data_IF_470469245105
#
_entry.id   IF_470469245105
#
_cell.length_a   1.000
_cell.length_b   1.000
_cell.length_c   1.000
_cell.angle_alpha   90.00
_cell.angle_beta   90.00
_cell.angle_gamma   90.00
#
_symmetry.space_group_name_H-M   'P 1'
#
loop_
_entity.id
_entity.type
_entity.pdbx_description
1 polymer ?
#
# COMPACT_ATOMS: atom_id res chain seq x y z
N UNK A 1 12.06 -20.31 -4.09
CA UNK A 1 12.77 -20.34 -2.79
C UNK A 1 11.95 -19.72 -1.60
N UNK A 2 12.90 -20.61 -0.22
CA UNK A 2 12.16 -20.29 0.80
C UNK A 2 12.60 -18.92 1.38
N UNK A 3 11.64 -17.65 1.29
CA UNK A 3 12.40 -16.36 2.04
C UNK A 3 12.31 -16.74 3.13
N UNK A 4 13.54 -16.29 3.66
CA UNK A 4 13.52 -16.40 5.54
C UNK A 4 12.61 -15.05 5.34
N UNK A 5 11.29 -15.55 6.69
CA UNK A 5 10.98 -14.36 6.89
C UNK A 5 11.60 -13.57 8.28
N UNK A 6 12.34 -12.94 7.99
CA UNK A 6 12.94 -11.90 9.22
C UNK A 6 11.56 -11.59 9.98
N UNK A 7 11.51 -11.96 10.99
CA UNK A 7 10.32 -11.87 12.24
C UNK A 7 10.91 -10.61 12.83
N UNK A 8 10.02 -9.38 12.56
CA UNK A 8 10.20 -8.27 13.12
C UNK A 8 10.27 -8.18 14.91
N UNK A 9 11.68 -7.23 15.02
CA UNK A 9 11.63 -7.15 16.27
C UNK A 9 10.35 -6.16 16.97
N UNK A 10 10.67 -6.40 18.35
CA UNK A 10 9.12 -5.74 19.24
C UNK A 10 9.00 -4.44 18.71
N UNK A 11 7.12 -4.21 18.39
CA UNK A 11 7.04 -2.74 17.92
C UNK A 11 7.47 -1.67 18.44
N UNK A 12 7.67 -1.57 19.76
CA UNK A 12 8.08 -0.40 20.41
C UNK A 12 9.65 -0.21 20.96
N UNK A 13 10.50 -1.06 19.88
CA UNK A 13 12.06 -1.23 20.11
C UNK A 13 12.44 -0.20 19.06
N UNK A 14 13.63 0.67 18.83
CA UNK A 14 13.89 1.22 17.74
C UNK A 14 14.05 0.53 16.39
N UNK A 15 14.70 -0.76 16.40
CA UNK A 15 14.52 -1.50 15.02
C UNK A 15 13.31 -1.79 15.06
N UNK A 16 12.22 -2.07 15.80
CA UNK A 16 10.95 -2.79 15.23
C UNK A 16 10.40 -1.32 14.77
N UNK A 17 10.51 -0.12 15.07
CA UNK A 17 10.18 1.09 14.60
C UNK A 17 10.48 1.50 13.14
N UNK A 18 12.06 1.36 13.01
CA UNK A 18 12.34 1.56 11.57
C UNK A 18 11.93 0.40 10.73
N UNK A 19 11.88 -0.91 11.10
CA UNK A 19 11.27 -1.84 9.84
C UNK A 19 9.91 -1.60 9.72
N UNK A 20 9.50 -1.20 10.28
CA UNK A 20 7.76 -0.64 10.02
C UNK A 20 7.49 0.54 9.16
N UNK A 21 8.94 1.26 9.09
CA UNK A 21 8.42 2.92 8.72
C UNK A 21 8.01 4.09 9.77
N UNK A 22 8.11 3.99 10.84
CA UNK A 22 7.16 4.47 12.02
C UNK A 22 8.28 5.70 12.04
N UNK A 23 7.39 6.70 12.11
CA UNK A 23 8.00 8.34 12.34
C UNK A 23 8.66 8.65 13.93
N UNK A 24 8.22 7.80 14.44
CA UNK A 24 8.86 7.42 16.28
C UNK A 24 10.28 6.64 15.75
N UNK A 25 10.62 6.39 15.30
CA UNK A 25 11.75 5.40 14.44
C UNK A 25 12.74 6.04 14.38
N UNK A 26 12.49 6.84 13.26
CA UNK A 26 13.18 8.19 12.93
C UNK A 26 13.55 9.05 13.87
N UNK A 27 12.44 10.13 14.66
CA UNK A 27 13.04 10.35 15.93
C UNK A 27 13.76 9.76 16.77
N UNK A 28 13.13 8.85 17.20
CA UNK A 28 14.69 7.91 18.09
C UNK A 28 16.01 7.49 17.75
N UNK A 29 16.05 7.52 16.16
CA UNK A 29 17.38 7.02 15.55
C UNK A 29 18.16 8.95 15.46
N UNK A 30 17.82 9.71 15.46
CA UNK A 30 18.14 11.29 15.44
C UNK A 30 18.68 11.93 17.02
N UNK A 31 18.39 10.51 18.04
CA UNK A 31 19.00 10.99 19.47
C UNK A 31 20.59 9.60 19.53
N UNK A 32 20.60 9.40 18.22
CA UNK A 32 22.18 8.35 18.58
C UNK A 32 22.18 7.43 17.26
N UNK A 33 22.76 8.87 16.05
CA UNK A 33 22.89 8.43 14.47
C UNK A 33 24.03 7.06 14.48
N UNK A 34 24.78 7.20 15.62
CA UNK A 34 25.81 6.27 15.34
C UNK A 34 25.44 4.63 15.81
N UNK A 35 24.42 4.71 17.18
CA UNK A 35 23.65 3.37 17.04
C UNK A 35 23.25 3.00 16.29
N UNK A 36 22.03 3.62 15.89
CA UNK A 36 21.10 3.63 14.63
C UNK A 36 21.79 3.20 13.47
N UNK A 37 23.06 3.84 12.74
CA UNK A 37 23.66 3.54 11.63
C UNK A 37 23.09 2.09 10.91
N UNK A 38 23.92 1.02 12.29
CA UNK A 38 23.47 -0.17 11.32
C UNK A 38 22.24 -0.71 11.06
N UNK A 39 21.56 -0.54 12.11
CA UNK A 39 19.89 -0.45 11.84
C UNK A 39 19.18 0.21 10.30
N UNK A 40 19.54 1.27 10.33
CA UNK A 40 19.23 1.41 8.76
C UNK A 40 19.88 0.58 7.70
N UNK A 41 21.25 0.45 7.60
CA UNK A 41 21.75 0.29 6.74
C UNK A 41 20.87 -1.12 6.42
N UNK A 42 20.41 -1.89 7.68
CA UNK A 42 19.76 -3.19 7.37
C UNK A 42 18.59 -3.21 7.33
N UNK A 43 17.78 -2.34 7.40
CA UNK A 43 16.24 -1.70 6.49
C UNK A 43 16.43 -1.81 5.41
N UNK A 44 17.66 -1.26 4.77
CA UNK A 44 17.69 -1.09 3.27
C UNK A 44 18.45 -2.11 2.58
N UNK A 45 19.23 -2.84 3.41
CA UNK A 45 19.79 -4.48 3.09
C UNK A 45 18.64 -5.67 2.85
N UNK A 46 17.50 -5.21 3.85
CA UNK A 46 16.48 -6.44 3.78
C UNK A 46 15.07 -5.53 3.60
N UNK A 47 14.64 -6.71 2.81
CA UNK A 47 12.62 -6.50 2.73
C UNK A 47 12.39 -6.63 4.36
N UNK A 48 11.45 -5.48 4.34
CA UNK A 48 10.63 -5.48 5.64
C UNK A 48 9.53 -5.60 5.50
N UNK A 49 9.16 -4.67 4.25
CA UNK A 49 7.33 -4.45 3.42
C UNK A 49 6.79 -5.75 3.90
N UNK A 50 5.62 -5.41 4.10
CA UNK A 50 4.70 -6.28 4.37
C UNK A 50 3.97 -6.45 3.28
N UNK A 51 4.03 -5.73 2.36
CA UNK A 51 3.30 -5.49 0.89
C UNK A 51 4.30 -4.85 -0.26
N UNK A 52 4.29 -5.14 -1.80
CA UNK A 52 5.79 -4.40 -2.32
C UNK A 52 5.22 -3.21 -2.25
N UNK A 53 4.27 -2.54 -2.19
CA UNK A 53 3.37 -1.22 -2.58
C UNK A 53 4.15 -0.05 -1.79
N UNK A 54 4.43 -0.29 -0.33
CA UNK A 54 4.68 0.18 1.01
C UNK A 54 6.15 1.24 0.16
N UNK A 55 5.98 2.56 0.51
CA UNK A 55 6.65 3.39 0.56
C UNK A 55 8.11 3.69 1.00
N UNK A 56 8.49 3.19 1.18
CA UNK A 56 9.74 2.48 2.34
C UNK A 56 11.49 3.33 1.63
N UNK A 57 11.02 3.64 0.44
CA UNK A 57 12.27 4.01 -0.43
C UNK A 57 12.81 5.22 0.36
N UNK A 58 11.47 6.69 0.62
CA UNK A 58 12.02 7.65 1.08
C UNK A 58 11.96 7.63 2.12
N UNK A 59 11.63 6.87 3.17
CA UNK A 59 11.73 6.58 4.41
C UNK A 59 13.12 6.57 4.80
N UNK A 60 13.83 5.34 4.31
CA UNK A 60 15.53 5.34 4.01
C UNK A 60 16.16 5.96 3.77
N UNK A 61 16.10 6.68 2.71
CA UNK A 61 16.26 7.48 1.95
C UNK A 61 16.84 8.89 3.04
N UNK A 62 15.94 9.87 3.91
CA UNK A 62 15.62 10.71 4.71
C UNK A 62 16.57 9.98 6.10
N UNK A 63 16.19 8.72 6.70
CA UNK A 63 17.47 8.06 7.41
C UNK A 63 18.49 8.64 7.06
N UNK A 64 19.39 7.92 5.79
CA UNK A 64 20.36 8.43 5.74
C UNK A 64 20.62 9.54 5.17
N UNK A 65 20.35 10.64 4.83
CA UNK A 65 20.49 12.19 4.95
C UNK A 65 20.46 12.62 5.95
N UNK A 66 19.71 12.52 7.15
CA UNK A 66 19.09 13.41 8.07
C UNK A 66 20.20 12.90 9.47
N UNK A 67 20.37 11.84 9.44
CA UNK A 67 21.52 11.24 10.07
C UNK A 67 22.70 11.22 9.66
N UNK A 68 23.08 11.78 9.02
CA UNK A 68 24.48 12.01 7.69
C UNK A 68 25.00 10.71 7.95
N UNK A 69 24.66 9.78 7.18
CA UNK A 69 24.85 8.31 7.46
C UNK A 69 25.80 8.08 5.95
N UNK A 70 26.95 7.43 5.95
CA UNK A 70 27.66 7.37 4.39
C UNK A 70 27.03 6.78 3.78
N UNK A 71 26.84 7.26 1.99
CA UNK A 71 26.17 6.63 1.44
C UNK A 71 26.92 5.47 0.92
N UNK A 72 27.87 4.95 0.85
CA UNK A 72 29.01 3.68 0.20
C UNK A 72 28.33 2.73 0.73
N UNK A 73 27.65 2.36 2.08
CA UNK A 73 27.16 1.30 2.47
C UNK A 73 25.89 0.54 1.30
N UNK A 74 25.04 1.93 1.42
CA UNK A 74 24.11 1.79 0.36
C UNK A 74 24.38 1.35 -1.42
N UNK A 75 25.33 1.73 -1.50
CA UNK A 75 26.29 1.39 -3.05
C UNK A 75 26.66 0.05 -3.31
N UNK A 76 26.96 0.09 -2.01
CA UNK A 76 27.38 -1.66 -2.62
C UNK A 76 26.38 -2.65 -2.49
N UNK A 77 24.99 -2.04 -2.05
CA UNK A 77 24.04 -3.24 -2.40
C UNK A 77 23.53 -3.25 -3.58
N UNK A 78 23.86 -2.36 -4.50
CA UNK A 78 23.76 -2.25 -5.58
C UNK A 78 24.52 -4.11 -6.62
N UNK A 79 25.47 -4.58 -6.13
CA UNK A 79 26.12 -5.33 -6.81
C UNK A 79 25.07 -6.62 -5.66
N UNK A 80 23.88 -6.40 -4.87
CA UNK A 80 23.15 -7.48 -4.54
C UNK A 80 22.36 -8.92 -5.41
N UNK A 81 21.49 -9.34 -5.13
CA UNK A 81 20.63 -9.87 -5.67
C UNK A 81 19.40 -9.10 -6.47
N UNK A 82 18.42 -8.72 -7.50
CA UNK A 82 17.19 -8.22 -8.27
C UNK A 82 16.81 -7.63 -7.34
N UNK A 83 16.42 -8.22 -5.75
CA UNK A 83 15.47 -7.23 -5.49
C UNK A 83 16.10 -6.40 -3.96
N UNK A 84 17.60 -6.77 -3.79
CA UNK A 84 18.35 -5.63 -3.28
C UNK A 84 18.99 -4.97 -3.49
N UNK A 85 19.30 -4.98 -5.11
CA UNK A 85 19.63 -3.96 -6.15
C UNK A 85 18.58 -2.54 -6.42
N UNK A 86 17.28 -3.55 -6.67
CA UNK A 86 16.28 -2.45 -6.83
C UNK A 86 15.99 -1.82 -5.71
N UNK A 87 15.85 -2.34 -4.13
CA UNK A 87 15.48 -1.34 -3.06
C UNK A 87 16.70 -0.18 -2.83
N UNK A 88 17.84 -0.89 -2.91
CA UNK A 88 19.14 -0.02 -2.99
C UNK A 88 19.34 1.64 -4.11
N UNK A 89 18.94 0.67 -5.51
CA UNK A 89 18.89 1.91 -6.00
C UNK A 89 17.47 2.72 -6.40
N UNK A 90 15.96 2.45 -5.35
CA UNK A 90 15.01 3.13 -5.47
C UNK A 90 15.72 4.43 -3.92
N UNK A 91 16.45 4.06 -3.09
CA UNK A 91 16.86 5.16 -1.93
C UNK A 91 17.91 5.82 -2.62
N UNK A 92 18.92 5.30 -3.69
CA UNK A 92 20.06 6.62 -4.03
C UNK A 92 19.73 7.45 -5.03
N UNK A 93 18.53 6.76 -5.79
CA UNK A 93 17.75 7.49 -6.50
C UNK A 93 17.10 9.12 -5.96
N UNK A 94 16.39 8.81 -4.60
CA UNK A 94 16.00 9.90 -3.98
C UNK A 94 16.88 10.89 -3.42
N UNK A 95 18.20 9.93 -2.86
CA UNK A 95 19.34 10.84 -2.23
C UNK A 95 20.20 11.88 -3.39
N UNK A 96 20.60 11.18 -4.65
CA UNK A 96 20.58 12.03 -6.16
C UNK A 96 19.74 13.17 -6.13
N UNK A 97 18.55 12.57 -6.19
CA UNK A 97 17.88 14.21 -6.06
C UNK A 97 17.77 15.29 -4.84
N UNK A 98 18.36 15.09 -4.07
CA UNK A 98 18.76 15.56 -2.95
C UNK A 98 20.36 16.49 -2.82
N UNK A 99 21.00 15.95 -3.84
CA UNK A 99 21.84 16.21 -4.17
C UNK A 99 23.24 15.49 -4.14
N UNK A 100 23.16 14.24 -3.54
CA UNK A 100 23.94 13.50 -3.22
C UNK A 100 25.21 13.34 -4.75
N UNK A 101 25.95 13.77 -5.01
CA UNK A 101 27.11 13.10 -6.14
C UNK A 101 27.22 12.34 -6.29
N UNK A 102 27.67 11.24 -4.96
CA UNK A 102 28.03 9.86 -4.82
C UNK A 102 26.78 9.02 -5.51
N UNK A 103 25.71 9.30 -5.11
CA UNK A 103 24.72 8.28 -5.71
C UNK A 103 24.45 8.24 -7.12
N UNK A 104 24.48 9.97 -7.23
CA UNK A 104 24.31 9.99 -8.86
C UNK A 104 25.13 9.34 -9.62
N UNK A 105 26.73 9.56 -9.15
CA UNK A 105 27.61 8.67 -9.94
C UNK A 105 27.88 7.42 -9.77
N UNK A 106 27.33 6.72 -8.30
CA UNK A 106 27.26 5.65 -8.80
C UNK A 106 25.91 4.71 -9.13
N UNK A 107 24.51 5.11 -9.35
CA UNK A 107 23.78 4.86 -10.29
C UNK A 107 24.45 4.98 -11.61
N UNK A 108 24.94 6.10 -12.17
CA UNK A 108 25.33 5.84 -13.53
C UNK A 108 26.41 4.94 -13.87
N UNK A 109 27.56 4.82 -12.75
CA UNK A 109 28.41 3.72 -12.97
C UNK A 109 27.47 2.05 -13.13
N UNK A 110 26.75 1.99 -12.13
CA UNK A 110 25.81 1.03 -12.16
C UNK A 110 25.04 0.72 -13.56
N UNK A 111 24.26 1.80 -14.40
CA UNK A 111 23.78 1.49 -15.23
C UNK A 111 24.42 0.94 -16.96
N UNK A 112 26.12 1.34 -16.34
CA UNK A 112 27.00 0.86 -17.59
C UNK A 112 27.76 -0.68 -17.42
N UNK A 113 27.55 -0.81 -16.58
CA UNK A 113 28.45 -2.25 -15.94
C UNK A 113 27.51 -2.96 -14.67
N UNK A 114 26.89 -2.63 -14.11
CA UNK A 114 26.05 -3.41 -13.44
C UNK A 114 25.13 -4.64 -13.75
N UNK A 115 24.50 -5.69 -13.39
CA UNK A 115 24.07 -6.85 -13.61
C UNK A 115 22.35 -6.75 -13.46
N UNK A 116 21.68 -5.49 -12.48
CA UNK A 116 20.19 -5.39 -12.58
C UNK A 116 20.11 -3.80 -12.94
N UNK A 117 20.83 -3.85 -14.24
CA UNK A 117 20.91 -2.37 -14.40
C UNK A 117 19.71 -1.19 -15.23
N UNK A 118 18.92 -2.19 -15.36
CA UNK A 118 17.80 -1.78 -16.45
C UNK A 118 16.66 -1.60 -15.25
N UNK A 119 16.14 -1.99 -14.36
CA UNK A 119 15.01 -1.58 -13.15
C UNK A 119 15.81 -0.33 -12.47
N UNK A 120 17.27 -0.36 -12.84
CA UNK A 120 18.09 1.29 -11.97
C UNK A 120 17.74 2.11 -12.81
N UNK A 121 17.77 1.73 -13.81
CA UNK A 121 17.95 3.24 -15.32
C UNK A 121 16.20 3.69 -14.97
N UNK A 122 15.10 2.60 -15.24
CA UNK A 122 13.91 3.06 -14.94
C UNK A 122 13.34 4.09 -13.65
N UNK A 123 14.20 3.40 -12.62
CA UNK A 123 13.80 4.04 -11.37
C UNK A 123 14.33 5.65 -11.62
N UNK A 124 15.95 5.50 -12.28
CA UNK A 124 16.54 6.94 -12.41
C UNK A 124 15.72 7.73 -13.08
N UNK A 125 15.12 7.31 -14.39
CA UNK A 125 14.03 7.90 -15.55
C UNK A 125 12.75 8.31 -15.02
N UNK A 126 12.02 7.77 -14.10
CA UNK A 126 10.89 7.88 -13.75
C UNK A 126 11.23 9.14 -12.42
N UNK A 127 12.00 9.60 -11.70
CA UNK A 127 12.21 10.40 -10.87
C UNK A 127 13.14 11.75 -11.85
N UNK A 128 13.88 11.31 -11.96
CA UNK A 128 15.26 12.22 -12.60
C UNK A 128 14.91 13.59 -13.69
N UNK A 129 15.71 14.44 -13.53
CA UNK A 129 15.47 15.31 -14.88
C UNK A 129 15.95 14.28 -16.04
N UNK A 130 15.33 14.42 -17.07
CA UNK A 130 15.60 13.84 -18.68
C UNK A 130 17.23 14.02 -18.88
N UNK A 131 17.60 15.12 -19.05
CA UNK A 131 19.44 15.78 -19.22
C UNK A 131 19.96 14.79 -17.78
N UNK A 132 19.74 14.33 -17.22
CA UNK A 132 20.60 13.59 -16.14
C UNK A 132 21.11 11.97 -15.93
N UNK A 133 20.16 11.48 -17.83
CA UNK A 133 20.43 9.79 -17.65
C UNK A 133 19.76 10.12 -19.41
N UNK A 134 19.48 10.89 -20.08
CA UNK A 134 19.54 10.85 -21.91
C UNK A 134 20.64 10.29 -22.08
N UNK A 135 22.00 10.15 -22.08
CA UNK A 135 23.25 10.25 -22.62
C UNK A 135 23.41 8.74 -22.06
N UNK A 136 22.64 8.02 -21.68
CA UNK A 136 22.91 6.50 -20.85
C UNK A 136 22.29 5.72 -22.26
N UNK A 137 21.55 6.67 -23.28
CA UNK A 137 20.96 6.03 -24.49
C UNK A 137 21.27 4.87 -25.11
N UNK A 138 22.72 5.19 -25.72
CA UNK A 138 23.99 4.50 -26.23
C UNK A 138 24.33 3.30 -25.68
N UNK A 139 24.62 3.54 -24.40
CA UNK A 139 24.71 2.36 -23.65
C UNK A 139 23.76 1.15 -23.18
N UNK A 140 22.86 1.92 -22.76
CA UNK A 140 21.36 1.33 -22.56
C UNK A 140 20.88 0.32 -24.12
N UNK A 141 21.36 0.96 -24.68
CA UNK A 141 20.72 0.20 -26.60
C UNK A 141 22.14 -0.88 -26.80
N UNK A 142 23.26 -0.92 -26.17
CA UNK A 142 24.10 -1.57 -26.38
C UNK A 142 24.05 -3.33 -25.45
N UNK A 143 23.36 -2.84 -24.31
CA UNK A 143 23.16 -3.51 -23.19
C UNK A 143 22.06 -4.43 -23.46
N UNK A 144 21.14 -3.58 -23.65
CA UNK A 144 19.59 -4.49 -24.31
C UNK A 144 19.79 -5.16 -25.54
N UNK A 145 20.36 -4.90 -26.11
CA UNK A 145 20.73 -6.35 -27.45
C UNK A 145 21.11 -7.35 -26.72
N UNK A 146 22.50 -6.82 -25.49
CA UNK A 146 22.87 -8.03 -25.03
C UNK A 146 22.23 -9.36 -24.20
N UNK A 147 21.14 -8.33 -23.37
CA UNK A 147 20.40 -8.80 -22.47
C UNK A 147 19.05 -8.28 -22.81
N UNK A 148 17.83 -8.92 -23.19
CA UNK A 148 16.54 -8.39 -23.92
C UNK A 148 15.49 -8.30 -22.20
N UNK A 149 16.31 -7.70 -21.56
CA UNK A 149 15.23 -6.89 -20.56
C UNK A 149 13.39 -6.67 -20.92
N UNK A 150 12.78 -7.11 -20.46
CA UNK A 150 10.83 -6.11 -20.42
C UNK A 150 11.45 -5.04 -20.47
N UNK A 151 10.61 -4.21 -21.04
CA UNK A 151 11.10 -2.75 -21.37
C UNK A 151 9.65 -2.35 -21.47
N UNK A 152 9.32 -1.12 -19.95
CA UNK A 152 8.21 -0.82 -20.29
C UNK A 152 8.11 0.79 -19.71
N UNK A 153 7.32 2.15 -20.04
CA UNK A 153 7.48 3.08 -19.44
C UNK A 153 9.02 3.92 -20.29
N UNK A 154 9.33 4.94 -19.28
CA UNK A 154 10.56 5.43 -19.45
C UNK A 154 11.88 4.76 -18.77
N UNK A 155 12.87 4.82 -19.67
CA UNK A 155 13.46 5.44 -20.40
C UNK A 155 12.86 4.77 -21.99
N UNK A 156 12.26 3.76 -21.95
CA UNK A 156 12.23 3.61 -23.67
C UNK A 156 11.23 3.48 -24.29
N UNK A 157 10.05 4.45 -23.27
CA UNK A 157 9.30 5.36 -24.12
C UNK A 157 9.68 6.24 -25.02
N UNK A 158 10.89 7.25 -24.51
CA UNK A 158 11.55 8.32 -25.15
C UNK A 158 12.32 8.02 -26.11
N UNK A 159 13.16 6.46 -25.90
CA UNK A 159 14.18 6.28 -26.74
C UNK A 159 13.59 5.08 -28.29
N UNK A 160 12.26 5.36 -27.54
CA UNK A 160 11.85 4.18 -29.29
C UNK A 160 11.56 3.01 -29.19
N UNK A 161 12.34 2.50 -27.57
CA UNK A 161 12.51 1.14 -27.72
C UNK A 161 11.28 0.35 -26.99
N UNK A 162 9.90 0.43 -26.71
CA UNK A 162 9.39 0.13 -26.00
C UNK A 162 8.98 -1.15 -26.33
N UNK A 163 8.56 -2.21 -25.94
CA UNK A 163 7.73 -3.96 -26.73
C UNK A 163 6.38 -2.98 -26.53
N UNK A 164 5.65 -3.44 -27.83
CA UNK A 164 4.35 -3.60 -27.60
C UNK A 164 4.03 -4.52 -26.39
N UNK A 165 3.61 -3.87 -25.70
CA UNK A 165 2.89 -4.99 -24.82
C UNK A 165 1.60 -5.43 -25.45
N UNK A 166 0.89 -6.89 -24.43
CA UNK A 166 0.10 -7.01 -24.96
C UNK A 166 -0.81 -6.93 -25.35
N UNK A 167 -1.14 -5.81 -26.26
CA UNK A 167 -2.12 -4.99 -26.96
C UNK A 167 -3.52 -5.95 -26.58
N UNK A 168 -4.15 -5.06 -25.67
CA UNK A 168 -5.44 -6.24 -25.17
C UNK A 168 -6.31 -5.27 -26.45
N UNK A 169 -6.30 -6.26 -27.37
CA UNK A 169 -6.98 -6.11 -28.79
C UNK A 169 -8.15 -5.83 -28.22
N UNK A 170 -9.53 -5.19 -29.35
CA UNK A 170 -10.74 -4.84 -28.65
C UNK A 170 -11.07 -5.83 -28.45
N UNK A 171 -11.89 -5.52 -27.24
CA UNK A 171 -12.58 -6.40 -25.93
C UNK A 171 -13.64 -7.39 -26.65
N UNK A 172 -13.09 -8.44 -27.22
CA UNK A 172 -13.95 -9.55 -27.62
C UNK A 172 -15.31 -9.19 -26.85
N UNK A 173 -16.74 -9.33 -27.20
CA UNK A 173 -18.10 -9.92 -26.61
C UNK A 173 -17.64 -10.82 -25.76
N UNK A 174 -17.78 -10.27 -24.40
CA UNK A 174 -17.79 -11.33 -23.32
C UNK A 174 -18.83 -12.33 -23.49
N UNK A 175 -18.26 -13.69 -22.99
CA UNK A 175 -19.31 -15.03 -23.13
C UNK A 175 -20.58 -15.00 -22.61
N UNK A 176 -21.70 -14.98 -22.89
CA UNK A 176 -22.93 -15.18 -22.21
C UNK A 176 -23.55 -13.35 -22.25
N UNK A 177 -22.75 -12.57 -23.12
CA UNK A 177 -23.26 -10.77 -23.28
C UNK A 177 -25.21 -10.79 -23.61
N UNK A 178 -25.32 -11.89 -24.45
CA UNK A 178 -26.71 -11.88 -24.74
C UNK A 178 -27.77 -12.93 -24.12
N UNK A 179 -27.19 -13.66 -23.07
CA UNK A 179 -28.02 -14.06 -22.01
C UNK A 179 -28.75 -13.01 -20.91
N UNK A 180 -29.80 -13.54 -20.95
CA UNK A 180 -30.68 -12.50 -19.60
C UNK A 180 -30.52 -12.93 -18.76
N UNK A 181 -30.78 -12.33 -17.25
CA UNK A 181 -30.26 -12.36 -16.01
C UNK A 181 -31.01 -13.65 -15.42
N UNK A 182 -32.47 -13.99 -15.76
CA UNK A 182 -32.47 -15.24 -15.23
C UNK A 182 -31.95 -16.69 -16.01
N UNK A 183 -31.58 -16.46 -17.21
CA UNK A 183 -30.85 -17.48 -17.25
C UNK A 183 -29.28 -17.45 -16.94
N UNK A 184 -29.32 -16.74 -16.60
CA UNK A 184 -27.38 -16.70 -15.96
C UNK A 184 -27.70 -17.14 -14.15
N UNK A 185 -28.84 -16.45 -14.03
CA UNK A 185 -28.89 -17.15 -12.55
C UNK A 185 -29.33 -18.64 -12.19
N UNK A 186 -29.92 -19.27 -13.42
CA UNK A 186 -30.22 -20.24 -13.38
C UNK A 186 -28.76 -20.95 -13.43
N UNK A 187 -28.21 -20.87 -14.56
CA UNK A 187 -26.64 -20.96 -14.65
C UNK A 187 -25.55 -21.42 -13.54
N UNK A 188 -26.13 -19.61 -12.48
CA UNK A 188 -25.18 -20.08 -11.37
C UNK A 188 -25.69 -20.53 -10.27
N UNK A 189 -26.72 -21.10 -10.05
CA UNK A 189 -27.34 -22.25 -9.23
C UNK A 189 -27.42 -23.62 -9.57
N UNK A 190 -26.46 -23.84 -10.80
CA UNK A 190 -26.26 -25.08 -11.47
C UNK A 190 -24.90 -26.01 -10.55
N UNK A 191 -24.99 -26.47 -9.74
CA UNK A 191 -23.68 -27.30 -8.88
C UNK A 191 -22.85 -27.87 -10.36
N UNK A 192 -23.49 -28.03 -11.28
CA UNK A 192 -22.54 -29.09 -12.52
C UNK A 192 -22.47 -28.10 -13.55
N UNK A 193 -22.26 -26.77 -13.58
CA UNK A 193 -21.98 -25.74 -14.44
C UNK A 193 -20.20 -25.33 -14.26
N UNK A 194 -19.55 -25.33 -14.77
CA UNK A 194 -18.44 -24.69 -14.71
C UNK A 194 -17.63 -24.21 -14.15
N UNK A 195 -16.72 -23.63 -13.42
CA UNK A 195 -16.38 -22.59 -12.54
C UNK A 195 -16.37 -21.32 -13.17
N UNK A 196 -15.77 -21.81 -14.48
CA UNK A 196 -15.28 -20.55 -15.99
C UNK A 196 -16.68 -19.85 -16.61
N UNK A 197 -17.58 -20.88 -16.58
CA UNK A 197 -19.06 -20.86 -17.22
C UNK A 197 -19.75 -19.59 -16.03
N UNK A 198 -19.51 -20.25 -14.93
CA UNK A 198 -20.31 -19.29 -13.84
C UNK A 198 -19.43 -17.72 -13.33
N UNK A 199 -18.28 -18.17 -13.72
CA UNK A 199 -17.45 -16.77 -13.86
C UNK A 199 -17.86 -15.60 -14.92
N UNK A 200 -17.79 -16.27 -15.95
CA UNK A 200 -18.11 -15.51 -17.03
C UNK A 200 -20.41 -14.83 -17.03
N UNK A 201 -20.56 -15.51 -15.93
CA UNK A 201 -21.94 -15.18 -15.71
C UNK A 201 -22.00 -14.32 -14.88
N UNK A 202 -21.26 -14.05 -13.97
CA UNK A 202 -20.84 -13.48 -13.18
C UNK A 202 -20.33 -11.84 -13.49
N UNK A 203 -19.72 -12.08 -14.37
CA UNK A 203 -18.72 -11.45 -14.69
C UNK A 203 -19.94 -10.64 -16.01
N UNK A 204 -21.06 -11.05 -16.51
CA UNK A 204 -21.72 -10.09 -17.28
C UNK A 204 -23.17 -9.54 -16.41
N UNK A 205 -22.86 -9.87 -14.92
CA UNK A 205 -23.83 -9.66 -14.03
C UNK A 205 -23.13 -8.41 -13.49
N UNK A 206 -21.94 -8.44 -13.72
CA UNK A 206 -20.97 -7.30 -12.89
C UNK A 206 -21.09 -5.96 -14.08
N UNK A 207 -21.53 -6.10 -15.08
CA UNK A 207 -21.35 -5.29 -16.28
C UNK A 207 -22.87 -4.73 -16.08
N UNK A 208 -23.73 -5.09 -15.47
CA UNK A 208 -25.42 -4.84 -15.54
C UNK A 208 -25.63 -4.10 -14.13
N UNK A 209 -26.91 -3.56 -13.93
CA UNK A 209 -26.97 -3.08 -12.90
C UNK A 209 -27.45 -4.12 -11.59
N UNK A 210 -27.85 -3.71 -10.20
CA UNK A 210 -28.05 -4.67 -9.13
C UNK A 210 -29.21 -5.62 -9.65
N UNK A 211 -28.59 -7.56 -9.42
CA UNK A 211 -29.50 -8.21 -9.64
C UNK A 211 -29.79 -8.81 -8.23
N UNK A 212 -30.80 -8.82 -7.39
CA UNK A 212 -31.11 -9.62 -6.41
C UNK A 212 -31.04 -10.65 -6.23
N UNK A 213 -30.93 -11.41 -7.45
CA UNK A 213 -31.60 -13.15 -7.26
C UNK A 213 -30.14 -13.60 -7.37
N UNK A 214 -29.12 -13.40 -6.78
CA UNK A 214 -27.89 -13.76 -7.24
C UNK A 214 -27.32 -13.72 -5.40
N UNK A 215 -28.26 -13.14 -4.24
CA UNK A 215 -28.24 -12.85 -2.89
C UNK A 215 -28.19 -14.53 -2.52
N UNK A 216 -29.22 -15.61 -2.74
CA UNK A 216 -29.27 -16.62 -2.25
C UNK A 216 -28.34 -17.62 -3.00
N UNK A 217 -27.77 -17.49 -4.02
CA UNK A 217 -26.74 -18.22 -4.47
C UNK A 217 -25.19 -18.16 -4.25
N UNK A 218 -25.15 -17.13 -3.59
CA UNK A 218 -23.91 -16.56 -2.77
C UNK A 218 -22.71 -17.40 -2.15
N UNK A 219 -23.31 -18.82 -1.44
CA UNK A 219 -22.86 -19.58 -0.49
C UNK A 219 -22.23 -20.62 -1.22
N UNK A 220 -22.62 -20.55 -2.85
CA UNK A 220 -22.25 -21.61 -3.60
C UNK A 220 -21.46 -21.41 -4.49
N UNK A 221 -20.94 -19.84 -4.54
CA UNK A 221 -19.97 -19.46 -5.53
C UNK A 221 -18.88 -18.73 -4.92
N UNK A 222 -18.26 -20.28 -4.68
CA UNK A 222 -17.00 -20.26 -4.36
C UNK A 222 -15.82 -20.73 -5.20
N UNK A 223 -14.69 -21.01 -5.45
CA UNK A 223 -14.04 -21.52 -5.96
C UNK A 223 -13.90 -23.11 -5.72
N UNK A 224 -13.46 -24.19 -6.22
CA UNK A 224 -13.77 -25.43 -6.15
C UNK A 224 -13.12 -26.12 -5.15
N UNK A 225 -12.01 -25.62 -4.69
CA UNK A 225 -10.97 -25.67 -3.63
C UNK A 225 -11.59 -25.17 -2.29
N UNK A 226 -12.80 -24.20 -2.25
CA UNK A 226 -13.30 -23.66 -1.80
C UNK A 226 -12.90 -23.27 -0.37
N UNK A 227 -11.81 -22.31 -1.01
CA UNK A 227 -10.63 -21.37 -0.35
C UNK A 227 -11.40 -20.20 -0.51
N UNK A 228 -11.72 -19.53 -2.22
CA UNK A 228 -11.56 -18.11 -2.53
C UNK A 228 -13.37 -18.01 -2.94
N UNK A 229 -13.84 -16.75 -3.10
CA UNK A 229 -14.62 -16.43 -4.20
C UNK A 229 -14.28 -16.47 -5.09
N UNK A 230 -15.55 -16.65 -6.19
CA UNK A 230 -15.27 -16.11 -7.81
C UNK A 230 -14.73 -14.71 -7.69
N UNK A 231 -14.24 -14.24 -8.21
CA UNK A 231 -14.05 -12.92 -7.96
C UNK A 231 -14.66 -11.97 -8.90
N UNK A 232 -15.67 -11.98 -9.96
CA UNK A 232 -16.65 -11.16 -10.44
C UNK A 232 -17.53 -10.86 -9.43
N UNK A 233 -18.16 -11.70 -8.24
CA UNK A 233 -18.97 -11.11 -7.56
C UNK A 233 -19.27 -10.34 -6.00
N UNK A 234 -17.59 -9.91 -6.31
CA UNK A 234 -17.25 -8.64 -5.26
C UNK A 234 -18.20 -7.23 -6.17
N UNK A 235 -17.97 -7.34 -7.09
CA UNK A 235 -18.44 -5.83 -8.03
C UNK A 235 -19.61 -6.31 -8.40
N UNK A 236 -20.59 -7.81 -8.45
CA UNK A 236 -22.42 -7.43 -7.89
C UNK A 236 -22.60 -7.24 -6.95
N UNK A 237 -21.81 -7.78 -5.72
CA UNK A 237 -22.47 -7.63 -4.55
C UNK A 237 -22.12 -5.81 -3.99
N UNK A 238 -21.17 -5.28 -4.57
CA UNK A 238 -20.92 -3.52 -4.81
C UNK A 238 -22.53 -2.94 -5.15
N UNK A 239 -22.62 -3.19 -6.58
CA UNK A 239 -23.72 -2.85 -7.16
C UNK A 239 -25.48 -3.25 -6.12
N UNK A 240 -25.43 -4.37 -5.77
CA UNK A 240 -26.43 -4.29 -4.70
C UNK A 240 -26.57 -3.32 -3.41
N UNK A 241 -25.14 -3.22 -2.69
CA UNK A 241 -25.24 -2.21 -1.69
C UNK A 241 -26.04 -2.79 -0.74
N UNK A 242 -26.73 -1.44 -0.18
CA UNK A 242 -27.76 -1.94 1.42
C UNK A 242 -28.57 -3.22 0.96
N UNK A 243 -29.00 -3.35 0.24
CA UNK A 243 -29.77 -4.61 -0.31
C UNK A 243 -29.03 -5.76 0.07
N UNK A 244 -27.99 -6.23 0.19
CA UNK A 244 -27.19 -7.31 0.47
C UNK A 244 -26.92 -7.84 1.92
N UNK A 245 -27.20 -6.28 2.90
CA UNK A 245 -27.23 -5.97 4.61
C UNK A 245 -27.37 -7.30 4.60
N UNK A 246 -29.28 -7.88 4.27
CA UNK A 246 -30.01 -8.97 5.49
C UNK A 246 -29.18 -10.24 5.14
N UNK A 247 -28.95 -10.59 4.15
CA UNK A 247 -27.74 -11.76 3.66
C UNK A 247 -26.52 -12.04 4.09
N UNK A 248 -25.58 -10.37 4.28
CA UNK A 248 -24.56 -10.57 4.62
C UNK A 248 -24.34 -10.83 6.02
N UNK A 249 -25.47 -10.19 6.93
CA UNK A 249 -25.31 -10.70 8.11
C UNK A 249 -25.25 -12.56 8.53
N UNK A 250 -25.70 -13.04 8.09
CA UNK A 250 -26.17 -14.55 8.09
C UNK A 250 -24.64 -15.00 7.00
N UNK A 251 -23.88 -14.49 6.20
CA UNK A 251 -22.88 -14.70 5.74
C UNK A 251 -21.16 -14.28 6.67
N UNK A 252 -21.61 -13.04 7.66
CA UNK A 252 -20.57 -12.99 8.67
C UNK A 252 -20.41 -13.46 9.60
N UNK A 253 -21.63 -13.93 9.95
CA UNK A 253 -21.88 -15.23 11.63
C UNK A 253 -21.16 -16.67 10.83
N UNK A 254 -21.15 -17.29 9.52
CA UNK A 254 -20.62 -18.62 9.71
C UNK A 254 -18.94 -18.65 10.08
N UNK A 255 -18.55 -19.44 10.62
CA UNK A 255 -17.29 -20.12 10.70
C UNK A 255 -16.41 -20.35 9.43
N UNK A 256 -17.09 -21.22 8.51
CA UNK A 256 -16.49 -21.94 7.07
C UNK A 256 -17.74 -21.77 5.84
N UNK A 257 -17.27 -21.50 4.81
CA UNK A 257 -15.96 -21.11 4.40
C UNK A 257 -15.69 -19.65 4.90
N UNK A 258 -14.18 -19.48 4.66
CA UNK A 258 -13.99 -17.85 5.27
C UNK A 258 -14.04 -16.99 4.52
N UNK A 259 -14.19 -17.16 3.20
CA UNK A 259 -14.12 -15.97 2.08
C UNK A 259 -15.76 -15.47 2.24
N UNK A 260 -16.90 -16.47 2.59
CA UNK A 260 -18.52 -15.89 2.71
C UNK A 260 -18.24 -15.34 3.85
N UNK A 261 -17.54 -15.52 5.20
CA UNK A 261 -17.34 -14.45 5.97
C UNK A 261 -17.18 -13.18 5.31
N UNK A 262 -16.13 -13.94 5.02
CA UNK A 262 -15.29 -12.15 4.72
C UNK A 262 -15.70 -11.57 3.50
N UNK A 263 -16.80 -11.98 2.76
CA UNK A 263 -17.82 -11.45 2.08
C UNK A 263 -18.83 -10.60 2.59
N UNK A 264 -19.56 -11.49 3.84
CA UNK A 264 -20.41 -10.91 4.91
C UNK A 264 -19.85 -9.54 5.71
N UNK A 265 -18.67 -9.88 5.93
CA UNK A 265 -17.82 -8.76 6.47
C UNK A 265 -17.50 -7.36 5.76
N UNK A 266 -17.26 -7.94 4.44
CA UNK A 266 -17.12 -6.57 3.97
C UNK A 266 -18.45 -5.61 3.60
N UNK A 267 -19.77 -6.33 2.71
CA UNK A 267 -20.63 -5.79 3.01
C UNK A 267 -21.23 -4.98 3.88
N UNK A 268 -21.21 -5.86 5.20
CA UNK A 268 -21.32 -4.64 6.41
C UNK A 268 -20.37 -3.81 6.61
N UNK A 269 -19.60 -3.57 6.26
CA UNK A 269 -18.54 -2.46 6.62
C UNK A 269 -18.69 -1.50 5.30
N UNK A 270 -19.02 -1.96 4.36
CA UNK A 270 -19.43 -1.16 3.65
C UNK A 270 -21.09 -0.33 3.38
N UNK A 271 -21.79 -1.14 3.76
CA UNK A 271 -23.28 -0.69 3.61
C UNK A 271 -24.31 -0.92 5.08
N UNK A 272 -23.25 -1.60 6.07
CA UNK A 272 -24.11 -1.90 7.23
C UNK A 272 -24.60 -0.87 8.67
N UNK A 273 -25.05 -1.26 8.96
CA UNK A 273 -26.00 0.24 10.12
C UNK A 273 -25.39 -0.31 11.39
N UNK A 274 -25.79 0.76 12.67
CA UNK A 274 -25.05 0.42 13.83
C UNK A 274 -25.15 -0.67 14.71
N UNK A 275 -26.26 -1.44 14.63
CA UNK A 275 -26.28 -2.60 15.02
C UNK A 275 -25.55 -3.69 15.02
N UNK A 276 -25.08 -3.63 13.23
CA UNK A 276 -23.94 -4.34 12.85
C UNK A 276 -22.49 -4.09 13.28
N UNK A 277 -22.31 -2.84 14.25
CA UNK A 277 -20.74 -2.50 14.80
C UNK A 277 -19.76 -3.62 15.48
N UNK A 278 -21.07 -4.57 16.36
CA UNK A 278 -20.37 -5.58 17.31
C UNK A 278 -19.77 -6.80 16.22
N UNK A 279 -20.11 -6.72 15.26
CA UNK A 279 -20.07 -8.14 14.26
C UNK A 279 -18.99 -7.23 13.63
N UNK A 280 -18.38 -6.16 13.00
CA UNK A 280 -16.75 -5.37 12.83
C UNK A 280 -16.09 -5.19 13.49
N UNK A 281 -16.30 -4.84 14.88
CA UNK A 281 -15.03 -4.84 15.98
C UNK A 281 -14.81 -6.60 16.05
N UNK A 282 -15.40 -7.37 16.30
CA UNK A 282 -14.98 -8.79 16.30
C UNK A 282 -14.29 -9.40 15.22
N UNK A 283 -14.43 -9.05 13.81
CA UNK A 283 -13.47 -9.26 12.58
C UNK A 283 -12.21 -8.23 13.38
N UNK A 284 -12.39 -7.19 13.51
CA UNK A 284 -11.03 -6.52 13.92
C UNK A 284 -10.12 -7.30 14.82
N UNK A 285 -10.74 -8.04 15.85
CA UNK A 285 -10.78 -8.73 17.16
C UNK A 285 -9.52 -10.04 16.08
N UNK A 286 -10.53 -10.57 15.03
CA UNK A 286 -9.86 -11.93 14.53
C UNK A 286 -8.94 -11.58 13.87
N UNK A 287 -8.73 -10.51 13.17
CA UNK A 287 -7.73 -9.83 12.34
C UNK A 287 -6.24 -9.48 13.16
N UNK A 288 -6.97 -8.91 14.66
CA UNK A 288 -5.09 -9.14 15.23
C UNK A 288 -4.88 -10.59 16.29
N UNK A 289 -5.80 -11.26 16.27
CA UNK A 289 -5.36 -12.87 16.61
C UNK A 289 -4.56 -14.04 16.03
N UNK A 290 -5.18 -13.47 14.72
CA UNK A 290 -4.49 -14.16 13.78
C UNK A 290 -3.41 -13.85 12.53
N UNK A 291 -2.81 -12.21 13.34
CA UNK A 291 -2.25 -11.55 12.63
C UNK A 291 -1.78 -11.00 11.19
N UNK A 292 -3.63 -10.96 11.13
CA UNK A 292 -4.13 -10.51 9.50
C UNK A 292 -3.62 -9.15 9.50
N UNK A 293 -2.85 -8.73 8.67
CA UNK A 293 -2.59 -6.93 9.02
C UNK A 293 -2.91 -6.56 7.62
N UNK A 294 -3.93 -7.26 6.70
CA UNK A 294 -4.08 -6.69 5.58
C UNK A 294 -5.79 -6.90 5.67
N UNK A 295 -6.33 -5.91 5.05
CA UNK A 295 -7.49 -5.39 5.26
C UNK A 295 -8.37 -4.92 6.23
N UNK A 296 -8.19 -5.09 8.02
CA UNK A 296 -8.21 -4.21 8.80
C UNK A 296 -8.52 -2.97 8.68
N UNK A 297 -8.19 -2.22 7.26
CA UNK A 297 -8.56 -0.94 7.21
C UNK A 297 -9.81 -0.52 6.81
N UNK A 298 -10.66 -1.64 6.58
CA UNK A 298 -12.26 -1.77 5.90
C UNK A 298 -12.73 -1.53 7.14
N UNK A 299 -12.50 -2.12 8.12
CA UNK A 299 -13.38 -2.74 9.52
C UNK A 299 -12.90 -0.83 10.18
N UNK A 300 -12.08 -0.30 9.91
CA UNK A 300 -11.29 0.77 11.04
C UNK A 300 -12.59 1.80 9.75
N UNK A 301 -12.65 1.93 8.58
CA UNK A 301 -13.66 3.01 7.95
C UNK A 301 -14.48 2.75 8.21
N UNK A 302 -15.51 1.91 8.46
CA UNK A 302 -16.36 1.37 8.65
C UNK A 302 -17.15 2.41 10.10
N UNK A 303 -15.97 1.48 11.27
CA UNK A 303 -16.69 2.12 12.62
C UNK A 303 -16.65 3.89 12.58
N UNK A 304 -15.33 4.15 11.65
CA UNK A 304 -15.56 5.87 11.90
C UNK A 304 -16.69 6.01 11.58
N UNK A 305 -17.63 5.75 10.92
CA UNK A 305 -18.85 6.11 10.19
C UNK A 305 -20.10 6.43 11.37
N UNK A 306 -19.87 5.40 12.28
CA UNK A 306 -20.69 5.52 13.74
C UNK A 306 -20.41 6.25 14.79
N UNK A 307 -19.22 6.92 14.34
CA UNK A 307 -18.89 7.71 15.71
C UNK A 307 -18.93 6.71 17.13
N UNK A 308 -18.62 7.88 18.46
CA UNK A 308 -17.85 7.49 19.50
C UNK A 308 -19.17 7.00 20.54
N UNK A 309 -20.84 7.19 20.24
CA UNK A 309 -21.46 6.38 21.14
C UNK A 309 -21.93 4.35 20.87
N UNK A 310 -21.49 4.68 19.19
CA UNK A 310 -21.79 3.13 18.69
C UNK A 310 -20.54 2.63 18.81
N UNK A 311 -19.35 3.28 18.05
CA UNK A 311 -18.31 2.35 18.09
C UNK A 311 -16.75 2.55 19.18
N UNK A 312 -17.17 3.74 20.33
CA UNK A 312 -16.42 4.03 21.21
C UNK A 312 -15.14 2.73 21.63
N UNK A 313 -15.77 1.26 22.02
CA UNK A 313 -15.49 0.08 22.13
C UNK A 313 -13.88 -0.38 21.56
N UNK A 314 -13.97 0.11 20.42
CA UNK A 314 -12.66 -0.41 19.51
C UNK A 314 -11.63 0.67 19.60
N UNK A 315 -11.67 1.55 20.18
CA UNK A 315 -10.40 2.52 20.28
C UNK A 315 -9.47 2.25 20.70
N UNK A 316 -9.53 1.21 21.43
CA UNK A 316 -8.12 0.42 22.37
C UNK A 316 -7.58 -0.76 21.19
N UNK A 317 -8.51 -1.58 20.44
CA UNK A 317 -8.43 -1.96 19.46
C UNK A 317 -7.25 -1.37 18.07
N UNK A 318 -8.33 -0.31 17.53
CA UNK A 318 -7.89 0.73 16.33
C UNK A 318 -6.55 1.08 17.04
N UNK A 319 -5.93 1.71 18.23
CA UNK A 319 -4.83 2.09 18.53
C UNK A 319 -3.79 0.99 18.42
N UNK A 320 -4.22 -0.16 18.94
CA UNK A 320 -2.82 -1.33 18.90
C UNK A 320 -2.43 -1.75 17.77
N UNK A 321 -3.97 -1.79 16.38
CA UNK A 321 -3.25 -1.44 15.37
C UNK A 321 -2.51 -0.61 14.52
N UNK A 322 -3.13 0.63 14.89
CA UNK A 322 -1.91 1.86 14.47
C UNK A 322 -0.11 1.90 14.96
N UNK A 323 -0.22 1.03 16.31
CA UNK A 323 0.96 1.18 17.03
C UNK A 323 1.90 0.08 16.36
N UNK A 324 1.21 -1.24 15.90
CA UNK A 324 1.68 -2.89 15.99
C UNK A 324 1.82 -2.72 14.57
N UNK A 325 0.93 -2.43 13.56
CA UNK A 325 1.15 -2.97 12.26
C UNK A 325 1.96 -3.21 11.20
N UNK A 326 2.62 -3.73 11.10
CA UNK A 326 3.55 -4.03 10.01
C UNK A 326 3.55 -3.64 8.50
N UNK A 327 1.85 -3.66 7.96
CA UNK A 327 0.99 -3.12 6.76
C UNK A 327 0.70 -1.13 7.06
N UNK A 328 2.16 -0.83 7.03
CA UNK A 328 2.24 0.14 6.89
C UNK A 328 0.95 1.65 6.22
N UNK A 329 0.38 0.68 5.16
CA UNK A 329 -0.52 1.19 3.94
C UNK A 329 -1.77 1.69 4.98
N UNK A 330 -1.94 0.96 6.07
CA UNK A 330 -3.43 0.75 6.26
C UNK A 330 -3.07 1.78 7.94
N UNK A 331 -2.15 2.47 8.11
CA UNK A 331 -2.25 3.44 9.34
C UNK A 331 -2.72 4.44 9.31
N UNK A 332 -3.17 5.23 8.11
CA UNK A 332 -3.57 6.78 7.69
C UNK A 332 -5.38 6.18 8.28
N UNK A 333 -5.33 4.91 8.06
CA UNK A 333 -6.92 4.58 8.37
C UNK A 333 -7.14 4.09 9.50
N UNK A 334 -6.40 3.65 10.19
CA UNK A 334 -6.54 3.80 11.37
C UNK A 334 -6.76 5.25 12.02
N UNK A 335 -5.55 6.01 12.27
CA UNK A 335 -5.59 7.38 12.51
C UNK A 335 -6.99 7.91 12.47
N UNK A 336 -7.81 7.99 10.84
CA UNK A 336 -8.75 8.54 10.68
C UNK A 336 -10.03 7.90 11.61
N UNK A 337 -9.81 6.51 11.86
CA UNK A 337 -10.80 6.01 12.44
C UNK A 337 -10.92 6.36 14.03
N UNK A 338 -9.59 6.91 14.81
CA UNK A 338 -9.53 7.54 15.97
C UNK A 338 -9.77 8.45 15.93
N UNK A 339 -9.92 9.34 15.22
CA UNK A 339 -10.07 10.87 15.08
C UNK A 339 -11.81 10.17 15.43
N UNK A 340 -12.37 9.99 14.61
CA UNK A 340 -13.86 9.88 14.09
C UNK A 340 -14.52 9.17 16.33
N UNK A 341 -14.09 8.38 16.07
CA UNK A 341 -14.73 7.34 17.11
C UNK A 341 -14.00 7.56 18.74
N UNK A 342 -12.76 8.26 19.17
CA UNK A 342 -11.67 8.62 20.02
C UNK A 342 -10.71 9.36 19.82
N UNK A 343 -10.87 10.32 19.77
CA UNK A 343 -9.53 11.59 19.58
C UNK A 343 -8.68 11.71 20.32
N UNK A 344 -9.07 11.27 21.87
CA UNK A 344 -7.86 11.56 22.82
C UNK A 344 -6.23 11.41 22.87
N UNK A 345 -5.53 12.07 22.61
CA UNK A 345 -4.39 11.81 22.73
C UNK A 345 -3.61 11.80 21.23
N UNK A 346 -4.26 12.15 19.93
CA UNK A 346 -4.31 11.66 18.85
C UNK A 346 -2.77 12.91 18.37
N UNK A 347 -2.75 14.21 18.96
CA UNK A 347 -1.91 15.14 18.14
C UNK A 347 -0.29 14.67 18.38
N UNK A 348 0.05 13.62 19.34
CA UNK A 348 1.28 13.07 19.36
C UNK A 348 1.44 11.81 17.96
N UNK A 349 0.47 11.22 18.10
CA UNK A 349 0.35 10.05 16.65
C UNK A 349 0.41 11.32 15.35
N UNK A 350 -0.82 12.37 15.16
CA UNK A 350 -0.14 12.98 13.91
C UNK A 350 1.32 13.78 13.81
N UNK A 351 1.93 14.38 15.06
CA UNK A 351 2.88 14.95 14.96
C UNK A 351 4.16 13.84 14.75
N UNK A 352 4.11 12.78 15.07
CA UNK A 352 4.44 11.44 14.76
C UNK A 352 4.66 11.15 12.95
N UNK A 353 3.28 11.27 12.91
CA UNK A 353 2.93 10.57 11.60
C UNK A 353 3.58 11.32 10.35
N UNK A 354 3.71 12.75 10.59
CA UNK A 354 4.17 13.86 9.79
C UNK A 354 5.54 12.76 9.25
N UNK A 355 6.57 12.19 9.92
CA UNK A 355 7.79 11.73 9.41
C UNK A 355 7.38 10.11 8.84
N UNK A 356 6.55 9.68 8.84
CA UNK A 356 5.97 8.46 8.30
C UNK A 356 6.85 8.01 7.21
N UNK A 357 6.58 6.88 6.66
CA UNK A 357 7.07 6.26 5.75
C UNK A 357 6.03 6.24 4.30
N UNK A 358 4.72 6.29 5.20
CA UNK A 358 3.16 6.35 4.12
C UNK A 358 2.91 8.15 3.49
N UNK A 359 2.97 8.28 2.35
CA UNK A 359 2.39 9.76 1.89
C UNK A 359 1.28 9.88 2.74
N UNK A 360 0.38 8.87 2.45
CA UNK A 360 -0.87 8.99 3.17
C UNK A 360 -1.39 9.64 4.35
N UNK A 361 -0.41 8.20 5.56
CA UNK A 361 -0.12 9.34 7.20
C UNK A 361 0.76 10.63 6.65
N UNK A 362 1.35 10.76 6.32
CA UNK A 362 2.20 12.25 6.08
C UNK A 362 1.14 13.60 5.62
N UNK A 363 0.15 12.92 4.99
CA UNK A 363 -1.22 13.73 4.73
C UNK A 363 -1.75 14.61 5.58
N UNK A 364 -2.45 13.37 6.14
CA UNK A 364 -3.67 13.30 7.52
C UNK A 364 -2.50 14.17 8.48
N UNK A 365 -1.05 13.37 8.80
CA UNK A 365 -0.65 14.32 9.50
C UNK A 365 -0.25 16.20 9.72
N UNK A 366 -0.40 16.29 8.28
CA UNK A 366 0.03 17.62 7.83
C UNK A 366 -1.53 18.33 8.05
N UNK A 367 -2.50 18.08 8.01
CA UNK A 367 -3.71 18.64 8.30
C UNK A 367 -4.37 19.12 9.93
N UNK A 368 -3.86 17.85 10.13
CA UNK A 368 -4.47 17.27 11.91
C UNK A 368 -3.36 17.56 12.98
N UNK A 369 -2.23 17.52 12.56
CA UNK A 369 -0.64 17.80 13.75
C UNK A 369 -1.12 19.09 14.48
N UNK A 370 -0.95 19.49 15.73
CA UNK A 370 -1.41 20.55 16.66
C UNK A 370 -0.20 21.46 16.58
N UNK A 371 -0.42 22.64 16.50
CA UNK A 371 0.57 23.39 16.30
C UNK A 371 1.73 23.62 17.30
N UNK A 372 2.86 23.88 16.69
CA UNK A 372 3.87 23.99 17.75
C UNK A 372 4.96 24.06 16.97
N UNK A 373 6.62 24.73 17.47
CA UNK A 373 7.44 25.02 16.75
C UNK A 373 7.88 23.85 16.28
N UNK A 374 7.67 21.99 16.85
CA UNK A 374 8.29 21.33 16.03
C UNK A 374 7.51 20.73 14.55
N UNK A 375 6.31 21.06 14.93
CA UNK A 375 5.50 20.60 13.79
C UNK A 375 5.66 21.77 12.56
N UNK A 376 5.77 23.36 12.98
CA UNK A 376 5.70 24.27 12.08
C UNK A 376 7.32 24.30 11.44
N UNK A 377 8.27 23.75 12.05
CA UNK A 377 9.25 22.98 11.62
C UNK A 377 9.55 21.97 10.13
N UNK A 378 8.81 20.72 10.77
CA UNK A 378 8.69 19.60 9.95
C UNK A 378 7.65 19.90 8.73
N UNK A 379 6.79 20.95 8.97
CA UNK A 379 6.17 21.19 7.58
C UNK A 379 7.02 22.18 6.65
N UNK A 380 7.82 22.76 7.27
CA UNK A 380 8.43 23.38 6.57
C UNK A 380 9.65 22.46 5.50
N UNK A 381 10.33 21.41 6.35
CA UNK A 381 11.20 20.75 5.87
C UNK A 381 10.54 20.01 4.47
N UNK A 382 9.17 19.55 5.43
CA UNK A 382 8.44 18.68 3.84
C UNK A 382 7.90 19.60 2.76
N UNK A 383 7.72 20.83 2.89
CA UNK A 383 7.85 21.62 1.96
C UNK A 383 8.82 22.16 1.21
N UNK A 384 9.90 21.72 1.47
CA UNK A 384 11.00 21.93 0.89
C UNK A 384 12.15 20.68 0.60
N UNK A 385 11.70 19.44 1.09
CA UNK A 385 12.25 18.49 0.80
C UNK A 385 12.09 17.92 -1.04
N UNK A 386 13.33 17.74 -1.41
CA UNK A 386 12.94 17.61 -3.26
C UNK A 386 12.35 15.82 -3.83
N UNK A 387 13.06 15.37 -2.34
CA UNK A 387 12.34 13.86 -2.46
C UNK A 387 10.82 13.67 -2.02
N UNK A 388 10.41 14.73 -1.69
CA UNK A 388 9.02 14.31 -1.61
C UNK A 388 8.04 14.35 -1.76
N UNK A 389 6.67 14.09 -2.07
CA UNK A 389 5.50 13.95 -2.91
C UNK A 389 5.14 14.98 -2.75
N UNK A 390 4.84 15.61 -4.65
CA UNK A 390 4.08 16.73 -4.69
C UNK A 390 3.12 17.25 -4.07
N UNK A 391 2.27 16.56 -3.78
CA UNK A 391 0.61 16.50 -2.91
C UNK A 391 1.47 17.05 -1.95
N UNK A 392 2.23 16.36 -1.08
CA UNK A 392 2.49 16.56 0.45
C UNK A 392 2.97 17.43 0.74
N UNK A 393 3.83 17.94 -0.52
CA UNK A 393 4.44 19.35 -0.17
C UNK A 393 4.00 20.50 0.01
N UNK A 394 2.78 20.33 -1.48
CA UNK A 394 1.85 21.77 -1.34
C UNK A 394 0.99 21.58 -0.60
N UNK A 395 0.62 20.78 0.72
CA UNK A 395 -0.32 20.36 1.86
C UNK A 395 0.26 21.17 2.44
N UNK A 396 1.93 20.78 2.86
CA UNK A 396 2.24 21.50 3.65
C UNK A 396 2.86 22.96 3.88
N UNK A 397 3.19 23.09 2.43
CA UNK A 397 3.18 24.85 2.41
C UNK A 397 1.43 25.82 2.21
N UNK A 398 0.31 25.13 1.82
CA UNK A 398 -0.81 25.75 2.87
C UNK A 398 -0.65 25.35 3.65
N UNK A 399 -0.83 24.78 4.35
CA UNK A 399 -0.41 24.79 5.93
C UNK A 399 0.18 25.47 6.76
N UNK A 400 1.40 25.47 6.19
CA UNK A 400 2.12 26.41 6.86
C UNK A 400 1.61 27.80 6.58
N UNK A 401 1.72 28.58 5.32
CA UNK A 401 1.03 29.60 5.16
C UNK A 401 -0.21 30.43 6.48
N UNK A 402 -0.96 28.93 6.25
CA UNK A 402 -2.30 29.28 7.23
C UNK A 402 -2.03 29.44 8.74
N UNK A 403 -0.93 29.13 9.49
CA UNK A 403 -0.11 28.77 10.90
C UNK A 403 0.85 30.09 10.86
N UNK A 404 0.73 30.86 9.81
CA UNK A 404 2.02 32.08 9.92
C UNK A 404 1.65 33.21 9.48
N UNK A 405 0.20 33.29 8.85
CA UNK A 405 -0.71 34.27 8.53
C UNK A 405 -1.86 34.74 9.81
#
# INVERSE_FOLDING_TARGET
MTQRRYEYAPAATLPGLLQRGRGLGARMAEEDPAAAAELVYGCVRWDWRWEPVDQRALYLARLVRDLALPVGPVVELLAGDEDTCERAGAVLVLLALDGSAQAREALRAHVRVGRHWAPVLEAMADRWPVEWWEDLAETAGERARRDPADRWGEPWTRWGWVRPGPVHGPREAKPLARTGNAELLELLADPAESQERRTAALDVLDDRGPEPGVLPLVPSLGTADGRYVLWPLTGVLEKLGAGAVPAAREWAAVTEPDWLRAQGQWVLAEYGAAEDVPVLVAELERHWVRRHWCGPRRQAKALARFGPAEAGDAVSLLRRFWLWTPHSYERAAYLEALAAIGPAGLGAGYTESLRDCEAAARLLAVGHAPDGPEVRERLAYLRDDPMEEAEVRAAAGERLAALTG
#
